data_IF_973835032840
#
_entry.id   IF_973835032840
#
_cell.length_a   1.000
_cell.length_b   1.000
_cell.length_c   1.000
_cell.angle_alpha   90.00
_cell.angle_beta   90.00
_cell.angle_gamma   90.00
#
_symmetry.space_group_name_H-M   'P 1'
#
loop_
_entity.id
_entity.type
_entity.pdbx_description
1 polymer ?
#
# COMPACT_ATOMS: atom_id res chain seq x y z
N UNK A 1 -21.13 20.91 70.78
CA UNK A 1 -19.58 20.39 71.03
C UNK A 1 -19.17 18.97 71.40
N UNK A 2 -18.06 18.85 70.98
CA UNK A 2 -17.26 17.68 70.72
C UNK A 2 -17.21 17.51 69.29
N UNK A 3 -16.00 18.23 68.68
CA UNK A 3 -15.53 17.43 67.49
C UNK A 3 -14.41 16.18 67.61
N UNK A 4 -14.83 14.78 67.25
CA UNK A 4 -14.07 13.69 66.99
C UNK A 4 -13.43 13.26 65.50
N UNK A 5 -12.11 13.85 65.46
CA UNK A 5 -11.00 13.41 64.21
C UNK A 5 -10.92 12.06 64.94
N UNK A 6 -11.70 11.25 62.99
CA UNK A 6 -10.62 10.08 63.67
C UNK A 6 -9.79 9.96 62.05
N UNK A 7 -8.93 10.04 62.45
CA UNK A 7 -7.64 9.63 60.99
C UNK A 7 -7.76 8.01 60.70
N UNK A 8 -7.89 7.93 59.69
CA UNK A 8 -7.48 6.14 59.14
C UNK A 8 -6.88 6.43 57.70
N UNK A 9 -5.70 6.28 58.37
CA UNK A 9 -4.37 5.93 57.50
C UNK A 9 -5.09 4.77 56.93
N UNK A 10 -5.15 4.57 55.24
CA UNK A 10 -5.21 3.28 54.50
C UNK A 10 -4.26 3.26 53.45
N UNK A 11 -3.08 2.84 53.55
CA UNK A 11 -2.25 2.20 52.28
C UNK A 11 -2.61 3.03 51.03
N UNK A 12 -1.72 3.66 50.11
CA UNK A 12 -1.93 3.84 48.89
C UNK A 12 -1.49 2.40 48.24
N UNK A 13 -2.53 1.64 47.78
CA UNK A 13 -2.40 0.68 46.53
C UNK A 13 -2.60 1.14 45.08
N UNK A 14 -0.96 1.30 45.11
CA UNK A 14 -0.41 1.62 43.99
C UNK A 14 -0.28 0.62 42.67
N UNK A 15 -1.68 -0.01 42.56
CA UNK A 15 -2.09 -0.47 41.00
C UNK A 15 -1.55 0.02 39.75
N UNK A 16 0.15 -0.76 39.84
CA UNK A 16 0.69 -0.54 38.66
C UNK A 16 -0.06 -2.13 37.41
N UNK A 17 -0.94 -1.58 37.03
CA UNK A 17 -1.57 -1.63 35.62
C UNK A 17 -0.81 -2.14 34.56
N UNK A 18 0.32 -2.92 34.72
CA UNK A 18 1.14 -3.23 33.92
C UNK A 18 0.10 -4.16 32.68
N UNK A 19 -0.47 -2.83 31.85
CA UNK A 19 -1.28 -3.23 30.98
C UNK A 19 -0.51 -4.45 29.91
N UNK A 20 -1.23 -5.01 29.20
CA UNK A 20 -0.79 -6.48 28.16
C UNK A 20 0.03 -5.61 27.29
N UNK A 21 1.56 -6.18 27.38
CA UNK A 21 2.78 -6.01 26.29
C UNK A 21 2.26 -6.78 25.15
N UNK A 22 1.68 -5.75 24.17
CA UNK A 22 1.48 -6.17 22.55
C UNK A 22 2.71 -6.48 22.40
N UNK A 23 2.68 -7.20 22.32
CA UNK A 23 3.89 -8.27 21.33
C UNK A 23 3.79 -7.60 19.86
N UNK A 24 4.63 -6.70 19.86
CA UNK A 24 5.24 -6.15 18.32
C UNK A 24 5.18 -7.25 16.88
N UNK A 25 3.70 -7.40 16.95
CA UNK A 25 3.33 -8.10 15.78
C UNK A 25 4.06 -7.60 14.56
N UNK A 26 5.53 -8.51 14.01
CA UNK A 26 6.03 -8.18 12.90
C UNK A 26 5.23 -7.69 11.73
N UNK A 27 5.60 -6.55 11.27
CA UNK A 27 4.82 -5.65 9.96
C UNK A 27 5.61 -6.90 8.93
N UNK A 28 4.80 -7.77 8.25
CA UNK A 28 5.17 -8.63 7.53
C UNK A 28 5.13 -7.86 6.37
N UNK A 29 6.07 -7.05 5.72
CA UNK A 29 6.78 -6.48 4.75
C UNK A 29 6.57 -7.44 3.45
N UNK A 30 5.55 -7.91 3.10
CA UNK A 30 5.09 -8.28 2.08
C UNK A 30 5.53 -7.41 0.85
N UNK A 31 7.42 -8.04 0.07
CA UNK A 31 7.82 -7.03 -0.67
C UNK A 31 6.50 -7.71 -1.89
N UNK A 32 6.27 -6.04 -2.12
CA UNK A 32 5.57 -5.98 -3.37
C UNK A 32 6.93 -6.38 -4.28
N UNK A 33 6.49 -7.17 -4.98
CA UNK A 33 6.66 -7.40 -6.25
C UNK A 33 6.03 -6.37 -7.25
N UNK A 34 6.17 -4.72 -7.22
CA UNK A 34 5.45 -3.92 -7.42
C UNK A 34 5.80 -3.54 -8.96
N UNK A 35 5.15 -4.33 -9.91
CA UNK A 35 5.42 -3.59 -11.42
C UNK A 35 5.25 -2.56 -11.24
N UNK A 36 6.45 -1.94 -11.77
CA UNK A 36 6.39 -0.51 -11.48
C UNK A 36 5.41 0.55 -13.33
N UNK A 37 4.84 0.76 -12.72
CA UNK A 37 3.72 1.59 -13.56
C UNK A 37 4.78 3.30 -13.86
N UNK A 38 4.91 3.66 -15.17
CA UNK A 38 4.97 4.80 -15.63
C UNK A 38 3.92 5.22 -16.43
N UNK A 39 4.06 6.60 -16.12
CA UNK A 39 2.79 7.31 -17.39
C UNK A 39 3.88 8.75 -17.63
N UNK A 40 4.09 8.86 -19.39
CA UNK A 40 4.59 9.56 -19.62
C UNK A 40 3.79 11.08 -19.91
N UNK A 41 4.10 11.99 -20.33
CA UNK A 41 2.97 12.75 -20.81
C UNK A 41 3.84 13.99 -21.17
N UNK A 42 3.43 14.19 -22.53
CA UNK A 42 4.28 15.22 -23.30
C UNK A 42 3.51 16.03 -23.46
N UNK A 43 2.96 17.30 -23.64
CA UNK A 43 2.30 18.40 -23.91
C UNK A 43 2.99 19.70 -24.97
N UNK A 44 2.59 19.52 -25.81
CA UNK A 44 2.68 20.55 -27.17
C UNK A 44 1.83 21.98 -26.89
N UNK A 45 2.91 22.41 -27.52
CA UNK A 45 2.09 24.61 -27.18
C UNK A 45 1.48 24.50 -27.46
N UNK A 46 0.30 23.94 -28.30
CA UNK A 46 -0.93 23.58 -28.71
C UNK A 46 -1.79 23.57 -27.56
N UNK A 47 -1.73 23.18 -26.81
CA UNK A 47 -2.27 23.10 -25.31
C UNK A 47 -2.52 21.18 -25.64
N UNK A 48 -2.71 20.52 -27.02
CA UNK A 48 -2.34 18.71 -26.81
C UNK A 48 -1.27 18.40 -26.10
N UNK A 49 -2.20 16.79 -25.14
CA UNK A 49 -1.31 16.25 -24.18
C UNK A 49 -1.61 14.81 -24.89
N UNK A 50 -0.11 14.39 -25.07
CA UNK A 50 0.01 12.70 -25.94
C UNK A 50 0.37 12.32 -24.13
N UNK A 51 0.11 11.01 -23.96
CA UNK A 51 -0.36 10.20 -22.83
C UNK A 51 0.29 8.71 -23.21
N UNK A 52 1.09 7.96 -22.56
CA UNK A 52 2.12 7.21 -23.08
C UNK A 52 1.84 5.88 -21.12
N UNK A 53 1.37 4.92 -21.21
CA UNK A 53 1.06 4.48 -19.97
C UNK A 53 1.79 2.98 -20.00
N UNK A 54 2.84 2.57 -19.33
CA UNK A 54 3.64 1.24 -19.70
C UNK A 54 3.75 0.45 -18.73
N UNK A 55 4.31 -0.48 -17.91
CA UNK A 55 4.46 -1.12 -16.84
C UNK A 55 3.31 -1.97 -16.87
N UNK A 56 2.01 -2.08 -17.83
CA UNK A 56 0.68 -2.86 -17.01
C UNK A 56 0.42 -3.35 -18.18
N UNK A 57 -0.12 -4.51 -17.58
CA UNK A 57 -0.50 -5.69 -18.49
C UNK A 57 -2.63 -5.84 -18.74
N UNK A 58 -2.25 -6.31 -19.79
CA UNK A 58 -3.98 -6.79 -20.11
C UNK A 58 -5.18 -5.82 -20.04
N UNK A 59 -5.77 -6.61 -19.59
CA UNK A 59 -7.17 -5.37 -19.48
C UNK A 59 -7.24 -4.05 -18.64
N UNK A 60 -6.24 -4.63 -17.39
CA UNK A 60 -5.86 -3.58 -16.68
C UNK A 60 -5.38 -1.97 -17.32
N UNK A 61 -4.56 -1.85 -18.37
CA UNK A 61 -4.20 -1.18 -18.95
C UNK A 61 -5.41 0.26 -19.53
N UNK A 62 -6.39 -0.42 -19.93
CA UNK A 62 -7.72 0.10 -20.82
C UNK A 62 -8.28 0.46 -19.05
N UNK A 63 -8.65 0.12 -18.15
CA UNK A 63 -9.18 1.01 -17.11
C UNK A 63 -8.14 2.17 -16.56
N UNK A 64 -7.22 2.04 -16.27
CA UNK A 64 -6.18 3.32 -16.30
C UNK A 64 -6.07 4.31 -17.06
N UNK A 65 -5.85 3.93 -18.30
CA UNK A 65 -5.87 4.72 -19.57
C UNK A 65 -7.31 5.42 -19.02
N UNK A 66 -8.43 4.92 -19.64
CA UNK A 66 -9.69 5.51 -19.23
C UNK A 66 -9.75 6.62 -18.11
N UNK A 67 -9.45 6.62 -16.93
CA UNK A 67 -9.43 7.25 -15.86
C UNK A 67 -8.85 8.39 -16.22
N UNK A 68 -7.59 8.37 -16.52
CA UNK A 68 -6.24 9.53 -17.04
C UNK A 68 -7.15 10.40 -17.84
N UNK A 69 -7.93 9.18 -19.03
CA UNK A 69 -8.13 9.83 -20.38
C UNK A 69 -9.50 10.92 -19.60
N UNK A 70 -10.02 10.55 -18.91
CA UNK A 70 -11.30 11.56 -18.03
C UNK A 70 -11.05 12.83 -17.39
N UNK A 71 -9.76 13.02 -17.18
CA UNK A 71 -8.97 13.93 -16.34
C UNK A 71 -8.37 15.16 -16.82
N UNK A 72 -7.75 14.63 -18.13
CA UNK A 72 -7.41 15.49 -18.85
C UNK A 72 -8.33 16.02 -20.15
N UNK A 73 -9.18 14.95 -20.19
CA UNK A 73 -10.23 15.70 -21.33
C UNK A 73 -10.88 15.06 -22.42
N UNK A 74 -10.62 16.07 -23.28
CA UNK A 74 -11.60 14.80 -24.44
C UNK A 74 -10.38 14.43 -25.53
N UNK A 75 -10.44 13.49 -25.80
CA UNK A 75 -9.68 12.35 -26.15
C UNK A 75 -10.16 12.59 -27.59
N UNK A 76 -9.01 12.64 -28.44
CA UNK A 76 -8.82 12.53 -29.97
C UNK A 76 -8.51 11.19 -30.66
N UNK A 77 -7.46 10.88 -30.24
CA UNK A 77 -7.06 9.59 -30.89
C UNK A 77 -6.41 7.98 -29.37
N UNK A 78 -6.24 7.12 -29.56
CA UNK A 78 -6.28 6.12 -28.52
C UNK A 78 -5.08 5.09 -29.63
N UNK A 79 -4.56 4.62 -28.94
CA UNK A 79 -4.05 3.65 -29.83
C UNK A 79 -2.94 2.69 -28.16
N UNK A 80 -3.45 1.21 -28.91
CA UNK A 80 -2.64 0.23 -27.56
C UNK A 80 -1.60 0.07 -27.81
N UNK A 81 -0.40 0.04 -26.29
CA UNK A 81 0.71 -0.52 -26.79
C UNK A 81 0.89 -1.84 -26.56
N UNK A 82 1.90 -2.55 -26.74
CA UNK A 82 2.12 -3.88 -26.79
C UNK A 82 2.02 -4.68 -25.72
N UNK A 83 2.13 -4.05 -24.63
CA UNK A 83 1.86 -4.90 -23.26
C UNK A 83 0.58 -4.91 -23.13
N UNK A 84 -0.78 -3.65 -23.32
CA UNK A 84 -2.21 -4.52 -23.47
C UNK A 84 -2.66 -5.90 -23.85
N UNK A 85 -1.88 -6.39 -25.00
CA UNK A 85 -1.81 -7.79 -25.04
C UNK A 85 -1.18 -9.13 -24.85
N UNK A 86 -0.71 -8.59 -23.54
CA UNK A 86 0.28 -9.87 -22.74
C UNK A 86 -0.78 -10.19 -22.00
N UNK A 87 -0.75 -11.49 -21.91
CA UNK A 87 -1.30 -11.77 -20.46
C UNK A 87 -0.42 -11.51 -19.13
N UNK A 88 -1.51 -11.30 -17.85
CA UNK A 88 -0.57 -11.37 -16.70
C UNK A 88 -0.73 -12.44 -15.78
N UNK A 89 0.87 -13.14 -15.78
CA UNK A 89 0.97 -14.31 -15.44
C UNK A 89 1.46 -13.84 -13.93
N UNK A 90 0.67 -14.49 -12.79
CA UNK A 90 0.96 -14.61 -11.67
C UNK A 90 1.54 -15.62 -11.30
N UNK A 91 3.16 -15.37 -11.40
CA UNK A 91 3.72 -16.51 -10.52
C UNK A 91 3.91 -16.28 -9.06
N UNK A 92 3.11 -17.60 -8.23
CA UNK A 92 3.03 -17.96 -7.31
C UNK A 92 4.85 -18.80 -6.79
N UNK A 93 5.22 -18.11 -6.30
CA UNK A 93 6.63 -17.89 -5.67
C UNK A 93 6.49 -18.44 -3.87
N UNK A 94 6.30 -19.80 -3.48
CA UNK A 94 6.34 -20.34 -2.86
C UNK A 94 7.63 -20.53 -2.55
N UNK A 95 8.21 -19.56 -1.46
CA UNK A 95 9.96 -19.01 -0.28
C UNK A 95 9.45 -20.47 0.76
N UNK A 96 10.49 -21.22 0.49
CA UNK A 96 10.53 -22.63 0.87
C UNK A 96 12.05 -22.01 1.96
N UNK A 97 11.74 -21.84 3.44
CA UNK A 97 13.00 -21.04 4.21
C UNK A 97 13.56 -23.20 4.05
N UNK A 98 14.76 -22.96 3.78
CA UNK A 98 15.20 -23.76 3.70
C UNK A 98 16.64 -23.43 5.17
N UNK A 99 15.92 -23.82 5.93
CA UNK A 99 17.06 -23.68 7.90
C UNK A 99 18.20 -24.48 6.96
N UNK A 100 19.47 -23.86 6.57
CA UNK A 100 20.86 -24.77 6.33
C UNK A 100 21.76 -24.69 7.64
N UNK A 101 21.46 -24.74 8.75
CA UNK A 101 22.02 -25.20 9.95
C UNK A 101 22.01 -26.22 10.43
N UNK A 102 22.57 -27.46 10.27
CA UNK A 102 23.33 -28.40 10.35
C UNK A 102 24.28 -28.69 9.66
N UNK A 103 25.39 -27.75 10.11
CA UNK A 103 27.00 -28.79 9.65
C UNK A 103 27.88 -27.94 11.20
#
# INVERSE_FOLDING_TARGET
MARTLALALLCGTAVAFGGPRHTARPRRRTALNGETVRVKFRIYPDGRVEETVSGIRGSDCTKVTEELNEKLGKVTQTKPTEEMFQEKVDVKTEVFDQNFSEW
#
